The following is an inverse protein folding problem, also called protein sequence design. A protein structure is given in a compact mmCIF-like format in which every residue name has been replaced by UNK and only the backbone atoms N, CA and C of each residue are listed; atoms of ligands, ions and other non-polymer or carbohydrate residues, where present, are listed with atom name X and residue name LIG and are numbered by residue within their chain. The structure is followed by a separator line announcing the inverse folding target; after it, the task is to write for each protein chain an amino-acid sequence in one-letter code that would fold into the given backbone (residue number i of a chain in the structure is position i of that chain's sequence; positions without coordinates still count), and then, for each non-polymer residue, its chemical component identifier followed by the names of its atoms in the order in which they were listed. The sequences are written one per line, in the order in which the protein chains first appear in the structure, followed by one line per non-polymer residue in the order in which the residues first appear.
data_IF_600846091527
#
_entry.id   IF_600846091527
#
_cell.length_a   1.000
_cell.length_b   1.000
_cell.length_c   1.000
_cell.angle_alpha   90.00
_cell.angle_beta   90.00
_cell.angle_gamma   90.00
#
_symmetry.space_group_name_H-M   'P 1'
#
loop_
_entity.id
_entity.type
_entity.pdbx_description
1 polymer ?
#
# COMPACT_ATOMS: atom_id res chain seq x y z
N UNK A 1 -19.01 51.55 -34.02
CA UNK A 1 -17.56 52.89 -33.36
C UNK A 1 -17.20 52.54 -31.81
N UNK A 2 -16.05 51.83 -31.95
CA UNK A 2 -15.15 51.90 -30.90
C UNK A 2 -15.49 53.21 -29.65
N UNK A 3 -14.49 53.39 -28.88
CA UNK A 3 -14.68 52.67 -27.29
C UNK A 3 -14.42 53.81 -26.08
N UNK A 4 -14.39 53.40 -24.89
CA UNK A 4 -13.94 53.73 -23.64
C UNK A 4 -13.14 53.15 -22.93
N UNK A 5 -12.35 52.84 -22.83
CA UNK A 5 -10.74 52.96 -22.19
C UNK A 5 -10.66 53.89 -21.36
N UNK A 6 -9.73 53.42 -20.04
CA UNK A 6 -9.04 54.03 -19.10
C UNK A 6 -8.45 53.21 -18.07
N UNK A 7 -6.86 53.20 -18.13
CA UNK A 7 -5.73 53.09 -17.28
C UNK A 7 -5.89 52.76 -16.09
N UNK A 8 -5.30 51.05 -15.23
CA UNK A 8 -3.92 51.15 -14.76
C UNK A 8 -3.78 52.61 -13.73
N UNK A 9 -3.66 52.07 -12.28
CA UNK A 9 -2.46 51.77 -11.66
C UNK A 9 -1.71 50.75 -10.56
N UNK A 10 -0.76 50.31 -10.84
CA UNK A 10 0.16 49.27 -10.09
C UNK A 10 0.25 50.57 -8.94
N UNK A 11 0.58 49.87 -7.96
CA UNK A 11 1.49 50.50 -6.94
C UNK A 11 1.84 49.08 -6.05
N UNK A 12 3.72 49.31 -5.98
CA UNK A 12 4.53 48.31 -5.17
C UNK A 12 4.55 48.38 -4.39
N UNK A 13 5.67 47.48 -3.96
CA UNK A 13 6.22 47.23 -2.45
C UNK A 13 5.37 46.37 -1.37
N UNK A 14 6.49 45.22 -0.53
CA UNK A 14 8.00 44.50 -0.62
C UNK A 14 8.68 43.80 -0.22
N UNK A 15 9.59 43.27 -0.45
CA UNK A 15 10.56 42.12 0.34
C UNK A 15 10.26 42.19 1.38
N UNK A 16 10.74 41.06 1.85
CA UNK A 16 11.52 40.35 3.19
C UNK A 16 11.51 39.11 3.65
N UNK A 17 12.77 38.72 3.41
CA UNK A 17 13.70 37.83 4.24
C UNK A 17 13.50 36.54 4.46
N UNK A 18 14.32 35.60 4.01
CA UNK A 18 14.87 34.73 4.52
C UNK A 18 15.23 33.68 5.31
N UNK A 19 15.46 32.59 5.72
CA UNK A 19 15.98 32.04 7.16
C UNK A 19 15.24 31.68 8.15
N UNK A 20 14.65 30.30 8.76
CA UNK A 20 15.17 29.77 10.09
C UNK A 20 15.11 28.16 9.47
N UNK A 21 15.53 27.49 9.14
CA UNK A 21 15.05 25.80 9.37
C UNK A 21 15.70 25.74 10.66
N UNK A 22 15.12 24.69 11.63
CA UNK A 22 15.89 24.12 12.66
C UNK A 22 15.99 22.52 12.02
N UNK A 23 17.48 22.13 11.76
CA UNK A 23 18.33 21.26 12.27
C UNK A 23 17.52 19.77 12.30
N UNK A 24 18.45 18.70 11.63
CA UNK A 24 18.84 17.52 11.22
C UNK A 24 18.40 16.37 12.84
N UNK A 25 16.88 15.88 12.23
CA UNK A 25 17.22 14.18 12.82
C UNK A 25 18.16 13.42 12.07
N UNK A 26 19.43 13.55 12.73
CA UNK A 26 20.05 11.94 12.46
C UNK A 26 19.81 10.74 12.78
N UNK A 27 19.37 9.89 12.44
CA UNK A 27 19.73 8.18 13.42
C UNK A 27 20.71 7.81 12.48
N UNK A 28 22.29 8.03 13.62
CA UNK A 28 23.01 6.60 13.10
C UNK A 28 22.54 5.46 13.98
N UNK A 29 22.35 4.29 13.24
CA UNK A 29 22.46 3.05 13.69
C UNK A 29 23.81 2.61 13.79
N UNK A 30 24.54 2.51 14.88
CA UNK A 30 25.91 1.96 15.22
C UNK A 30 25.73 0.12 14.98
N UNK A 31 26.28 -0.25 14.01
CA UNK A 31 26.70 -1.68 13.66
C UNK A 31 27.79 -2.00 14.71
N UNK A 32 27.44 -2.72 15.73
CA UNK A 32 28.41 -3.56 16.47
C UNK A 32 28.63 -4.64 16.36
N UNK A 33 29.65 -5.19 14.92
CA UNK A 33 30.16 -6.42 14.82
C UNK A 33 30.66 -6.96 15.86
N UNK A 34 30.03 -8.52 16.50
CA UNK A 34 30.45 -9.27 16.83
C UNK A 34 31.50 -10.37 16.32
N UNK A 35 32.55 -10.22 16.45
CA UNK A 35 32.73 -11.78 16.35
C UNK A 35 33.10 -12.61 16.96
N UNK A 36 32.29 -14.16 16.76
CA UNK A 36 32.50 -15.50 17.29
C UNK A 36 32.77 -16.27 16.26
N UNK A 37 33.93 -16.67 16.75
CA UNK A 37 34.67 -17.92 16.54
C UNK A 37 33.96 -18.95 17.16
N UNK A 38 33.91 -20.18 16.37
CA UNK A 38 34.57 -21.34 16.43
C UNK A 38 34.29 -23.07 15.73
N UNK A 39 34.75 -23.71 15.26
CA UNK A 39 35.27 -25.02 15.13
C UNK A 39 34.37 -25.50 14.17
N UNK A 40 34.98 -25.75 13.51
CA UNK A 40 35.55 -26.43 11.88
C UNK A 40 34.93 -27.96 12.16
N UNK A 41 33.73 -28.55 12.33
CA UNK A 41 33.46 -29.83 12.28
C UNK A 41 33.12 -30.72 10.63
N UNK A 42 33.97 -30.97 10.12
CA UNK A 42 33.93 -32.10 8.98
C UNK A 42 33.12 -33.41 9.26
N UNK A 43 31.77 -32.77 9.02
CA UNK A 43 30.75 -34.94 8.55
C UNK A 43 31.21 -35.00 7.08
N UNK A 44 31.06 -35.89 6.77
CA UNK A 44 31.53 -36.55 5.56
C UNK A 44 29.63 -36.80 4.71
N UNK A 45 29.53 -36.48 3.57
CA UNK A 45 28.19 -37.08 2.77
C UNK A 45 27.54 -37.95 2.92
N UNK A 46 26.56 -37.40 3.07
CA UNK A 46 24.94 -38.24 2.46
C UNK A 46 24.36 -36.83 1.42
N UNK A 47 24.13 -37.35 0.40
CA UNK A 47 23.02 -36.38 -0.26
C UNK A 47 21.85 -37.09 0.03
N UNK A 48 20.99 -35.69 0.42
CA UNK A 48 19.93 -35.74 0.75
C UNK A 48 18.96 -34.59 -0.19
N UNK A 49 17.85 -34.69 -0.73
CA UNK A 49 17.64 -34.03 -1.89
C UNK A 49 17.20 -32.85 -1.65
N UNK A 50 17.35 -31.25 -1.92
CA UNK A 50 17.17 -30.30 -1.47
C UNK A 50 15.66 -30.19 -0.80
N UNK A 51 15.17 -29.69 0.31
CA UNK A 51 13.92 -29.33 0.89
C UNK A 51 14.28 -28.27 1.92
N UNK A 52 14.61 -27.33 1.36
CA UNK A 52 14.77 -25.57 2.03
C UNK A 52 13.56 -25.24 2.81
N UNK A 53 13.62 -25.89 3.78
CA UNK A 53 12.73 -25.39 4.71
C UNK A 53 13.57 -24.34 5.63
N UNK A 54 14.00 -23.03 5.15
CA UNK A 54 14.28 -21.97 5.16
C UNK A 54 13.45 -21.04 5.99
N UNK A 55 13.30 -20.84 7.60
CA UNK A 55 12.47 -19.82 8.16
C UNK A 55 11.71 -18.84 7.31
N UNK A 56 11.61 -18.71 5.81
CA UNK A 56 11.28 -18.30 4.86
C UNK A 56 10.00 -17.72 4.99
N UNK A 57 9.78 -16.50 4.59
CA UNK A 57 8.37 -15.86 4.08
C UNK A 57 7.82 -16.54 3.58
N UNK A 58 6.56 -16.82 3.49
CA UNK A 58 5.83 -17.66 2.61
C UNK A 58 5.43 -16.55 1.41
N UNK A 59 5.72 -16.52 0.29
CA UNK A 59 5.06 -15.47 -0.81
C UNK A 59 3.50 -15.95 -1.04
N UNK A 60 2.81 -15.20 -1.43
CA UNK A 60 1.47 -15.51 -2.49
C UNK A 60 1.76 -14.81 -3.73
N UNK A 61 1.52 -15.89 -4.30
CA UNK A 61 1.68 -15.01 -6.03
C UNK A 61 -0.09 -15.07 -6.18
N UNK A 62 -0.59 -14.02 -7.35
CA UNK A 62 -1.16 -13.98 -7.29
C UNK A 62 -1.50 -14.37 -9.42
N UNK A 63 -0.97 -15.09 -9.70
CA UNK A 63 -0.48 -15.17 -11.31
C UNK A 63 -1.86 -16.43 -11.12
N UNK A 64 -2.45 -16.98 -10.91
CA UNK A 64 -3.70 -17.86 -10.44
C UNK A 64 -5.45 -16.89 -11.07
N UNK A 65 -5.25 -16.11 -10.59
CA UNK A 65 -6.27 -14.62 -10.68
C UNK A 65 -6.14 -14.47 -12.39
N UNK A 66 -7.48 -14.33 -12.25
CA UNK A 66 -7.86 -13.67 -13.50
C UNK A 66 -6.94 -12.42 -14.53
N UNK A 67 -6.81 -13.07 -15.65
CA UNK A 67 -6.20 -11.98 -16.40
C UNK A 67 -7.02 -10.16 -16.99
N UNK A 68 -8.40 -10.61 -16.39
CA UNK A 68 -9.17 -9.18 -16.15
C UNK A 68 -8.93 -8.31 -14.99
N UNK A 69 -8.04 -7.47 -14.95
CA UNK A 69 -7.48 -7.01 -13.67
C UNK A 69 -8.73 -5.97 -13.12
N UNK A 70 -9.37 -5.22 -14.22
CA UNK A 70 -10.71 -3.91 -14.23
C UNK A 70 -11.59 -4.77 -13.86
N UNK A 71 -11.85 -6.61 -14.08
CA UNK A 71 -13.15 -6.67 -13.40
C UNK A 71 -13.16 -6.88 -12.08
N UNK A 72 -11.82 -7.67 -12.17
CA UNK A 72 -11.16 -8.04 -10.32
C UNK A 72 -11.36 -6.94 -9.47
N UNK A 73 -10.64 -5.80 -9.69
CA UNK A 73 -10.36 -4.41 -9.59
C UNK A 73 -11.47 -4.33 -8.92
N UNK A 74 -12.19 -3.89 -9.70
CA UNK A 74 -14.15 -3.64 -9.63
C UNK A 74 -14.55 -3.90 -8.32
N UNK A 75 -14.45 -5.47 -8.36
CA UNK A 75 -14.90 -6.81 -7.48
C UNK A 75 -14.49 -6.00 -5.79
N UNK A 76 -12.68 -5.83 -6.11
CA UNK A 76 -12.37 -5.51 -4.79
C UNK A 76 -12.87 -4.20 -4.51
N UNK A 77 -13.28 -3.28 -5.17
CA UNK A 77 -13.34 -1.77 -5.14
C UNK A 77 -14.91 -2.15 -4.23
N UNK A 78 -15.88 -2.67 -4.55
CA UNK A 78 -17.15 -3.18 -4.62
C UNK A 78 -17.23 -3.57 -3.00
N UNK A 79 -15.94 -4.70 -2.91
CA UNK A 79 -15.78 -5.51 -1.59
C UNK A 79 -15.53 -4.65 -0.41
N UNK A 80 -14.22 -3.84 -0.56
CA UNK A 80 -14.10 -2.92 0.73
C UNK A 80 -15.14 -1.63 0.87
N UNK A 81 -16.03 -1.35 0.09
CA UNK A 81 -17.40 -0.74 0.08
C UNK A 81 -18.05 -1.33 1.30
N UNK A 82 -18.40 -2.71 0.48
CA UNK A 82 -19.27 -3.34 1.66
C UNK A 82 -19.05 -3.56 2.95
N UNK A 83 -17.88 -3.93 2.78
CA UNK A 83 -16.72 -4.11 4.19
C UNK A 83 -16.95 -2.75 5.26
N UNK A 84 -16.38 -1.96 4.51
CA UNK A 84 -16.38 -0.68 5.51
C UNK A 84 -18.21 0.31 5.75
N UNK A 85 -19.21 0.00 5.16
CA UNK A 85 -20.41 0.11 5.37
C UNK A 85 -20.88 -0.89 5.95
N UNK A 86 -20.70 -2.61 6.23
CA UNK A 86 -21.30 -2.91 6.86
C UNK A 86 -20.79 -3.04 8.48
N UNK A 87 -19.33 -2.44 8.65
CA UNK A 87 -18.66 -2.62 10.32
C UNK A 87 -19.16 -1.25 10.85
N UNK A 88 -19.55 0.12 9.74
CA UNK A 88 -19.55 1.13 10.32
C UNK A 88 -20.94 1.64 9.73
N UNK A 89 -21.05 2.53 8.83
CA UNK A 89 -22.11 2.84 8.19
C UNK A 89 -21.85 3.44 6.48
N UNK A 90 -23.32 3.38 5.84
CA UNK A 90 -22.58 3.86 4.27
C UNK A 90 -21.64 5.48 4.29
N UNK A 91 -20.70 5.91 4.03
CA UNK A 91 -20.22 6.91 3.69
C UNK A 91 -19.25 7.14 2.40
N UNK A 92 -19.87 7.99 1.41
CA UNK A 92 -18.52 8.83 0.70
C UNK A 92 -17.37 7.89 0.30
N UNK A 93 -16.30 8.00 1.34
CA UNK A 93 -15.61 7.92 1.88
C UNK A 93 -14.79 6.60 1.63
N UNK A 94 -15.69 5.29 2.01
CA UNK A 94 -15.34 4.45 1.71
C UNK A 94 -15.52 3.63 0.09
N UNK A 95 -16.49 4.44 -0.74
CA UNK A 95 -16.19 4.66 -2.27
C UNK A 95 -14.77 5.30 -2.76
N UNK A 96 -14.48 6.51 -2.62
CA UNK A 96 -13.21 7.13 -2.48
C UNK A 96 -12.06 6.08 -2.24
N UNK A 97 -11.76 5.11 -1.20
CA UNK A 97 -11.02 4.69 -0.54
C UNK A 97 -10.98 3.23 -1.55
N UNK A 98 -12.12 2.78 -1.65
CA UNK A 98 -12.11 1.66 -2.68
C UNK A 98 -11.74 1.83 -4.16
N UNK A 99 -12.21 2.62 -4.88
CA UNK A 99 -11.60 3.40 -5.90
C UNK A 99 -9.97 3.43 -6.18
N UNK A 100 -9.33 4.32 -5.05
CA UNK A 100 -7.70 4.27 -4.87
C UNK A 100 -7.56 3.01 -4.62
N UNK A 101 -7.77 2.10 -4.12
CA UNK A 101 -7.34 0.59 -3.89
C UNK A 101 -7.39 -0.02 -4.85
N UNK A 102 -8.78 0.10 -5.85
CA UNK A 102 -8.56 -0.47 -6.90
C UNK A 102 -7.88 0.00 -8.12
N UNK A 103 -7.48 1.54 -8.18
CA UNK A 103 -5.96 2.05 -9.12
C UNK A 103 -5.18 1.15 -8.63
N UNK A 104 -4.84 1.53 -7.53
CA UNK A 104 -3.17 0.52 -6.96
C UNK A 104 -3.21 -0.75 -7.90
N UNK A 105 -4.23 -1.61 -7.28
CA UNK A 105 -4.23 -3.07 -7.74
C UNK A 105 -3.92 -3.22 -9.51
N UNK A 106 -5.14 -2.11 -9.98
CA UNK A 106 -5.12 -2.47 -11.37
C UNK A 106 -3.83 -1.71 -12.19
N UNK A 107 -2.82 -0.95 -11.42
CA UNK A 107 -1.76 -0.71 -11.48
C UNK A 107 -0.18 -1.35 -11.46
N UNK A 108 -0.50 -2.19 -10.06
CA UNK A 108 0.69 -3.14 -10.46
C UNK A 108 0.47 -4.16 -11.27
N UNK A 109 -1.23 -4.98 -11.41
CA UNK A 109 -1.44 -5.70 -12.26
C UNK A 109 -1.06 -5.94 -13.37
N UNK A 110 -0.81 -4.80 -14.12
CA UNK A 110 -1.03 -4.38 -15.24
C UNK A 110 0.74 -4.00 -15.42
N UNK A 111 1.30 -3.68 -14.42
CA UNK A 111 2.42 -3.66 -14.88
C UNK A 111 3.59 -5.12 -14.56
N UNK A 112 2.78 -5.92 -14.25
CA UNK A 112 3.18 -7.67 -14.22
C UNK A 112 3.57 -7.54 -12.54
N UNK A 113 3.26 -6.79 -11.60
CA UNK A 113 3.21 -7.74 -10.41
C UNK A 113 2.47 -8.71 -10.47
N UNK A 114 2.77 -9.47 -9.24
CA UNK A 114 1.92 -10.74 -9.27
C UNK A 114 1.89 -11.17 -7.68
N UNK A 115 2.85 -10.50 -6.95
CA UNK A 115 2.86 -10.97 -5.36
C UNK A 115 2.60 -10.08 -4.71
N UNK A 116 1.11 -10.76 -3.86
CA UNK A 116 0.80 -10.28 -3.30
C UNK A 116 1.24 -8.92 -2.28
N UNK A 117 2.37 -9.69 -1.22
CA UNK A 117 2.47 -8.17 0.13
C UNK A 117 3.04 -7.06 -1.30
N UNK A 118 3.30 -6.96 -2.38
CA UNK A 118 3.77 -5.95 -3.14
C UNK A 118 2.74 -5.17 -3.44
N UNK A 119 2.03 -5.83 -3.87
CA UNK A 119 0.30 -5.07 -4.26
C UNK A 119 -0.35 -4.47 -2.95
N UNK A 120 -0.30 -4.85 -1.74
CA UNK A 120 -0.90 -4.71 -0.72
C UNK A 120 -0.25 -3.35 -0.01
N UNK A 121 0.89 -3.42 -0.36
CA UNK A 121 2.11 -2.28 0.22
C UNK A 121 1.78 -1.08 -0.67
N UNK A 122 1.73 -1.22 -2.17
CA UNK A 122 1.32 -0.56 -2.95
C UNK A 122 -0.13 0.10 -2.58
N UNK A 123 -0.73 -0.51 -1.98
CA UNK A 123 -2.31 0.07 -2.08
C UNK A 123 -2.09 1.10 -0.70
N UNK A 124 -1.33 0.50 0.43
CA UNK A 124 -1.31 1.28 1.35
C UNK A 124 -0.82 2.28 1.30
N UNK A 125 0.24 2.69 0.36
CA UNK A 125 1.30 4.04 0.31
C UNK A 125 0.50 5.01 -0.19
N UNK A 126 -0.46 4.28 -1.65
CA UNK A 126 -1.25 5.26 -2.42
C UNK A 126 -2.57 5.97 -1.77
N UNK A 127 -2.83 5.31 -0.84
CA UNK A 127 -4.25 5.23 0.62
C UNK A 127 -3.17 6.74 1.12
N UNK A 128 -1.78 6.22 1.68
CA UNK A 128 -1.56 7.13 2.78
C UNK A 128 -0.81 8.36 1.95
N UNK A 129 -0.72 8.72 1.05
CA UNK A 129 0.21 9.57 -0.13
C UNK A 129 -1.16 10.59 -0.29
N UNK A 130 -2.81 9.87 -0.07
CA UNK A 130 -3.77 10.78 -0.36
C UNK A 130 -4.72 11.08 0.73
N UNK A 131 -4.00 10.94 1.85
CA UNK A 131 -4.78 10.55 3.46
C UNK A 131 -5.52 11.88 3.51
N UNK A 132 -4.96 13.27 3.18
CA UNK A 132 -5.65 14.39 3.34
C UNK A 132 -7.28 14.43 2.37
N UNK A 133 -7.41 13.40 1.93
CA UNK A 133 -8.44 13.08 1.04
C UNK A 133 -9.65 12.50 2.20
N UNK A 134 -9.17 11.87 2.65
CA UNK A 134 -9.89 10.65 3.71
C UNK A 134 -9.95 11.02 5.05
N UNK A 135 -8.96 11.77 5.77
CA UNK A 135 -9.09 11.74 6.81
C UNK A 135 -9.94 12.44 7.65
N UNK A 136 -10.46 13.27 6.97
CA UNK A 136 -11.68 13.92 7.75
C UNK A 136 -12.72 13.19 8.12
N UNK A 137 -13.54 11.66 7.55
CA UNK A 137 -14.72 10.80 7.50
C UNK A 137 -14.21 9.87 7.59
N UNK A 138 -12.92 9.10 7.31
CA UNK A 138 -12.40 7.88 7.59
C UNK A 138 -12.62 7.02 8.75
N UNK A 139 -13.14 6.24 9.17
CA UNK A 139 -12.93 5.64 10.94
C UNK A 139 -11.67 4.94 10.72
N UNK A 140 -11.53 4.21 9.32
CA UNK A 140 -10.01 2.98 9.44
C UNK A 140 -8.68 3.98 8.66
N UNK A 141 -7.55 3.63 8.69
CA UNK A 141 -6.45 3.94 8.23
C UNK A 141 -6.37 2.99 6.75
N UNK A 142 -5.03 3.97 6.31
CA UNK A 142 -4.09 3.33 5.41
C UNK A 142 -4.18 1.69 4.88
N UNK A 143 -4.11 1.03 5.98
CA UNK A 143 -2.92 -0.14 6.63
C UNK A 143 -4.24 -1.02 7.00
N UNK A 144 -5.73 -0.91 7.19
CA UNK A 144 -6.51 -1.00 7.35
C UNK A 144 -7.30 -1.88 6.46
N UNK A 145 -7.30 -1.15 5.21
CA UNK A 145 -8.33 -1.44 4.10
C UNK A 145 -6.71 -2.12 3.35
N UNK A 146 -5.21 -1.93 3.55
CA UNK A 146 -4.29 -3.09 2.90
C UNK A 146 -4.35 -4.10 3.39
N UNK A 147 -4.55 -4.23 4.51
CA UNK A 147 -4.69 -6.00 5.43
C UNK A 147 -6.20 -6.47 5.10
N UNK A 148 -7.16 -5.71 4.73
CA UNK A 148 -8.79 -6.00 4.13
C UNK A 148 -8.13 -6.50 2.43
N UNK A 149 -7.38 -6.24 1.68
CA UNK A 149 -7.01 -6.07 0.24
C UNK A 149 -5.88 -7.70 0.37
N UNK A 150 -4.98 -7.78 1.18
CA UNK A 150 -4.48 -9.18 1.96
C UNK A 150 -5.53 -10.41 1.80
N UNK A 151 -6.35 -9.55 2.90
CA UNK A 151 -7.28 -11.41 3.00
C UNK A 151 -8.34 -11.44 1.70
N UNK A 152 -9.09 -10.21 1.27
CA UNK A 152 -9.65 -10.43 -0.28
C UNK A 152 -8.88 -11.15 -1.19
N UNK A 153 -7.63 -10.83 -1.50
CA UNK A 153 -6.57 -11.60 -2.44
C UNK A 153 -6.35 -13.21 -2.29
N UNK A 154 -5.87 -13.16 -0.67
CA UNK A 154 -5.92 -14.22 -0.20
C UNK A 154 -6.70 -15.51 -0.71
N UNK A 155 -8.34 -15.26 -0.67
CA UNK A 155 -9.15 -15.95 -0.44
C UNK A 155 -9.55 -16.05 -2.06
N UNK A 156 -8.95 -15.21 -3.41
CA UNK A 156 -9.62 -15.15 -4.40
C UNK A 156 -8.47 -15.92 -5.02
N UNK A 157 -7.20 -16.09 -4.80
CA UNK A 157 -6.00 -16.70 -4.99
C UNK A 157 -6.24 -18.52 -5.05
N UNK A 158 -7.82 -18.62 -4.19
CA UNK A 158 -7.87 -20.30 -3.80
C UNK A 158 -6.41 -20.56 -2.65
N UNK A 159 -6.17 -19.77 -1.77
CA UNK A 159 -5.20 -20.22 -1.04
C UNK A 159 -6.44 -20.16 0.13
N UNK A 160 -5.85 -20.95 1.49
CA UNK A 160 -6.52 -21.24 2.36
C UNK A 160 -6.40 -20.14 3.10
N UNK A 161 -7.41 -18.84 3.65
CA UNK A 161 -6.98 -18.25 4.68
C UNK A 161 -6.70 -18.24 5.76
N UNK A 162 -7.22 -17.37 6.67
CA UNK A 162 -6.74 -17.38 8.46
C UNK A 162 -8.78 -17.64 8.77
N UNK A 163 -8.64 -18.36 9.76
CA UNK A 163 -9.99 -18.18 10.64
C UNK A 163 -9.97 -16.56 11.10
N UNK A 164 -9.25 -15.98 10.50
CA UNK A 164 -8.82 -14.54 11.58
C UNK A 164 -9.51 -13.32 10.57
N UNK A 165 -9.81 -13.85 8.84
CA UNK A 165 -9.44 -13.04 7.92
C UNK A 165 -10.48 -12.40 7.85
N UNK A 166 -10.83 -11.55 7.55
CA UNK A 166 -12.46 -10.54 7.42
C UNK A 166 -13.29 -10.89 6.20
N UNK A 167 -14.48 -11.13 6.83
CA UNK A 167 -15.29 -10.89 5.32
C UNK A 167 -15.00 -10.40 4.09
N UNK A 168 -15.35 -11.79 3.16
CA UNK A 168 -14.87 -10.64 1.71
C UNK A 168 -16.22 -10.75 1.00
N UNK A 169 -16.94 -9.81 0.53
CA UNK A 169 -18.40 -9.28 -0.30
C UNK A 169 -18.60 -9.14 -1.80
#
# INVERSE_FOLDING_TARGET
MLPLTIKALALTAAVTLLSSLPETYGWTTSIHQAKRTSSVSRSRFLAATTGDNELGVQTISLDSLTDDHEAEGTRLSESIVKWLDAEWIPQDVHVKMGESAKKSYIGCRSSGESELMSIMTQVADDLTSKWSEYDADAFVNAWDIANYVSDYLTERSGTEGCECNSKIY
#
